data_IF_200884368838
#
_entry.id   IF_200884368838
#
_cell.length_a   1.000
_cell.length_b   1.000
_cell.length_c   1.000
_cell.angle_alpha   90.00
_cell.angle_beta   90.00
_cell.angle_gamma   90.00
#
_symmetry.space_group_name_H-M   'P 1'
#
loop_
_entity.id
_entity.type
_entity.pdbx_description
1 polymer ?
#
# COMPACT_ATOMS: atom_id res chain seq x y z
N UNK A 1 8.63 -15.10 4.64
CA UNK A 1 7.01 -15.22 4.82
C UNK A 1 6.35 -13.31 4.59
N UNK A 2 5.60 -13.14 4.20
CA UNK A 2 4.63 -11.94 3.91
C UNK A 2 4.12 -11.71 5.06
N UNK A 3 3.70 -11.20 5.90
CA UNK A 3 2.68 -11.07 6.85
C UNK A 3 1.34 -9.93 5.89
N UNK A 4 0.33 -10.30 5.72
CA UNK A 4 -1.08 -9.25 4.87
C UNK A 4 -2.10 -9.12 6.12
N UNK A 5 -2.28 -8.17 5.75
CA UNK A 5 -3.71 -7.51 6.56
C UNK A 5 -5.00 -8.33 5.73
N UNK A 6 -5.87 -8.75 6.88
CA UNK A 6 -7.00 -9.96 6.70
C UNK A 6 -8.01 -8.70 5.53
N UNK A 7 -7.93 -7.85 5.47
CA UNK A 7 -8.69 -6.67 4.18
C UNK A 7 -8.42 -6.95 3.13
N UNK A 8 -6.87 -7.59 3.40
CA UNK A 8 -5.96 -7.43 1.88
C UNK A 8 -6.36 -9.00 1.00
N UNK A 9 -7.24 -9.92 2.05
CA UNK A 9 -7.86 -11.12 1.33
C UNK A 9 -8.29 -11.20 -0.34
N UNK A 10 -7.98 -11.47 -1.32
CA UNK A 10 -8.69 -11.58 -2.63
C UNK A 10 -8.10 -10.52 -3.13
N UNK A 11 -7.06 -9.70 -3.12
CA UNK A 11 -6.48 -8.52 -3.57
C UNK A 11 -4.88 -9.51 -4.41
N UNK A 12 -5.56 -9.47 -6.19
CA UNK A 12 -4.99 -9.73 -7.32
C UNK A 12 -3.39 -9.71 -6.79
N UNK A 13 -2.78 -8.89 -6.63
CA UNK A 13 -1.10 -8.60 -6.43
C UNK A 13 -0.86 -9.93 -5.77
N UNK A 14 -1.65 -10.42 -4.62
CA UNK A 14 -0.78 -11.62 -3.71
C UNK A 14 -1.06 -12.53 -4.44
N UNK A 15 -1.41 -12.95 -6.32
CA UNK A 15 -0.88 -13.98 -6.89
C UNK A 15 -0.23 -14.12 -7.47
N UNK A 16 0.31 -12.65 -7.53
CA UNK A 16 1.93 -12.76 -8.34
C UNK A 16 3.29 -13.15 -7.28
N UNK A 17 2.81 -13.44 -5.88
CA UNK A 17 4.03 -13.86 -4.50
C UNK A 17 3.82 -14.95 -4.81
N UNK A 18 5.29 -15.53 -5.50
CA UNK A 18 5.27 -17.08 -5.52
C UNK A 18 6.52 -17.55 -4.78
N UNK A 19 7.18 -16.87 -4.58
CA UNK A 19 8.68 -17.31 -3.72
C UNK A 19 8.63 -17.41 -2.35
N UNK A 20 7.48 -16.83 -1.56
CA UNK A 20 6.84 -17.26 -0.45
C UNK A 20 5.79 -17.02 0.36
N UNK A 21 5.62 -17.91 1.64
CA UNK A 21 3.93 -17.66 1.85
C UNK A 21 3.69 -16.56 2.38
N UNK A 22 2.38 -16.54 2.35
CA UNK A 22 1.28 -15.43 2.84
C UNK A 22 0.47 -15.46 3.56
N UNK A 23 0.56 -15.17 5.43
CA UNK A 23 -0.22 -15.30 6.67
C UNK A 23 -0.87 -14.06 6.74
N UNK A 24 -2.26 -14.39 6.82
CA UNK A 24 -3.60 -13.11 6.96
C UNK A 24 -3.36 -13.11 8.70
N UNK A 25 -3.03 -11.60 9.11
CA UNK A 25 -3.54 -11.18 10.61
C UNK A 25 -4.40 -9.80 10.71
N UNK A 26 -5.54 -10.12 11.44
CA UNK A 26 -6.56 -9.09 12.01
C UNK A 26 -5.85 -7.46 12.75
N UNK A 27 -6.49 -6.79 12.00
CA UNK A 27 -5.98 -5.75 12.92
C UNK A 27 -4.64 -4.90 12.66
N UNK A 28 -3.94 -5.50 11.44
CA UNK A 28 -2.29 -4.93 11.09
C UNK A 28 -2.80 -4.01 10.45
N UNK A 29 -1.94 -2.54 10.81
CA UNK A 29 -2.06 -1.74 10.95
C UNK A 29 -1.53 -1.38 8.87
N UNK A 30 -0.34 -1.46 8.65
CA UNK A 30 0.32 -1.91 7.10
C UNK A 30 -0.73 -3.13 6.33
N UNK A 31 -0.86 -2.54 4.74
CA UNK A 31 -1.55 -3.75 3.68
C UNK A 31 -0.47 -4.91 4.29
N UNK A 32 0.51 -4.87 3.90
CA UNK A 32 1.85 -6.02 4.02
C UNK A 32 3.02 -5.76 4.89
N UNK A 33 3.60 -6.98 5.67
CA UNK A 33 4.67 -6.71 5.97
C UNK A 33 5.55 -8.06 5.38
N UNK A 34 6.71 -7.29 4.46
CA UNK A 34 7.46 -7.43 3.81
C UNK A 34 8.81 -8.25 4.52
N UNK A 35 8.72 -7.36 6.24
CA UNK A 35 10.00 -8.22 6.73
C UNK A 35 9.43 -7.34 7.87
N UNK A 36 10.42 -7.62 9.01
CA UNK A 36 10.13 -6.61 10.46
C UNK A 36 9.97 -5.37 10.33
N UNK A 37 10.78 -4.71 9.76
CA UNK A 37 11.22 -3.21 9.58
C UNK A 37 10.42 -2.54 8.30
N UNK A 38 9.96 -3.32 7.50
CA UNK A 38 9.61 -2.90 6.17
C UNK A 38 7.98 -2.99 5.94
N UNK A 39 7.77 -2.02 6.01
CA UNK A 39 5.93 -1.80 5.92
C UNK A 39 5.71 -1.50 4.37
N UNK A 40 4.70 -2.20 3.70
CA UNK A 40 4.04 -1.65 2.79
C UNK A 40 2.52 -1.72 2.46
N UNK A 41 1.85 -0.28 1.97
CA UNK A 41 1.08 -0.26 1.81
C UNK A 41 0.41 0.02 0.20
N UNK A 42 -0.62 -0.77 -0.05
CA UNK A 42 -1.00 -0.55 -1.36
C UNK A 42 -2.58 0.12 -1.54
N UNK A 43 -2.63 0.86 -2.83
CA UNK A 43 -3.35 1.17 -3.22
C UNK A 43 -3.22 1.30 -5.20
N UNK A 44 -4.52 1.01 -5.35
CA UNK A 44 -4.86 1.75 -6.52
C UNK A 44 -5.15 3.09 -7.48
N UNK A 45 -4.93 3.02 -9.09
CA UNK A 45 -5.78 4.44 -9.03
C UNK A 45 -6.94 4.95 -9.35
N UNK A 46 -7.34 3.25 -10.35
CA UNK A 46 -9.18 3.46 -9.67
C UNK A 46 -9.64 3.58 -7.68
N UNK A 47 -9.01 2.88 -7.36
CA UNK A 47 -9.64 2.90 -6.16
C UNK A 47 -9.58 4.70 -5.39
N UNK A 48 -8.39 4.65 -5.16
CA UNK A 48 -7.76 5.99 -5.06
C UNK A 48 -9.15 7.47 -5.68
N UNK A 49 -9.24 6.90 -6.92
CA UNK A 49 -9.87 8.15 -7.18
C UNK A 49 -11.55 8.20 -6.80
N UNK A 50 -11.90 6.90 -6.46
CA UNK A 50 -13.06 6.73 -5.99
C UNK A 50 -13.52 6.69 -4.58
N UNK A 51 -12.14 7.07 -4.09
CA UNK A 51 -11.59 7.05 -2.34
C UNK A 51 -10.60 7.85 -1.65
N UNK A 52 -11.14 9.58 -2.47
CA UNK A 52 -9.54 10.30 -2.16
C UNK A 52 -8.60 10.22 -0.89
N UNK A 53 -9.76 10.19 -0.09
CA UNK A 53 -9.18 10.29 1.65
C UNK A 53 -8.59 8.93 2.30
N UNK A 54 -8.80 8.03 1.32
CA UNK A 54 -7.92 6.85 2.31
C UNK A 54 -6.73 6.80 2.16
N UNK A 55 -6.18 7.18 1.01
CA UNK A 55 -4.57 6.87 1.18
C UNK A 55 -4.12 7.64 2.54
N UNK A 56 -4.30 8.45 2.70
CA UNK A 56 -4.00 9.74 3.46
C UNK A 56 -4.35 9.21 5.01
N UNK A 57 -5.31 9.03 5.11
CA UNK A 57 -5.37 8.09 6.38
C UNK A 57 -4.87 7.05 6.94
N UNK A 58 -4.57 5.85 5.60
CA UNK A 58 -3.50 4.63 5.66
C UNK A 58 -2.18 5.10 5.98
N UNK A 59 -1.67 5.89 5.51
CA UNK A 59 -0.35 6.40 5.65
C UNK A 59 -0.33 7.25 7.05
N UNK A 60 -0.87 8.00 7.46
CA UNK A 60 -1.32 8.33 8.89
C UNK A 60 -1.44 7.84 10.00
N UNK A 61 -2.29 6.51 9.69
CA UNK A 61 -2.36 5.16 10.85
C UNK A 61 -1.13 4.66 10.86
N UNK A 62 -0.06 4.09 9.76
CA UNK A 62 1.05 3.56 9.69
C UNK A 62 2.26 4.60 10.35
N UNK A 63 2.03 5.76 10.19
CA UNK A 63 2.92 6.64 11.07
C UNK A 63 4.85 6.12 10.55
N UNK A 64 5.46 6.39 11.63
CA UNK A 64 6.63 6.44 11.53
C UNK A 64 7.37 5.02 12.72
N UNK A 65 6.70 4.13 12.37
CA UNK A 65 7.00 3.13 13.39
C UNK A 65 7.94 2.21 12.57
N UNK A 66 7.65 1.76 11.07
CA UNK A 66 8.74 1.19 10.44
C UNK A 66 10.16 1.90 9.89
N UNK A 67 11.12 1.58 9.76
CA UNK A 67 12.51 2.39 9.07
C UNK A 67 12.32 2.39 7.60
N UNK A 68 11.61 1.25 6.93
CA UNK A 68 11.45 0.95 5.64
C UNK A 68 9.67 1.09 5.22
N UNK A 69 9.20 2.21 4.47
CA UNK A 69 7.98 2.23 4.51
C UNK A 69 7.71 2.36 2.63
N UNK A 70 7.02 2.04 2.49
CA UNK A 70 6.55 1.56 1.05
C UNK A 70 4.96 2.17 0.45
N UNK A 71 4.61 3.11 -0.71
CA UNK A 71 3.61 2.92 -0.96
C UNK A 71 3.80 1.85 -2.40
N UNK A 72 2.88 1.07 -2.41
CA UNK A 72 2.88 0.15 -4.08
C UNK A 72 1.75 0.45 -4.65
N UNK A 73 1.62 1.30 -5.78
CA UNK A 73 0.71 1.59 -6.52
C UNK A 73 0.63 1.35 -7.63
N UNK A 74 -0.80 0.45 -7.97
CA UNK A 74 -1.20 -0.04 -9.03
C UNK A 74 -1.53 0.90 -10.39
N UNK A 75 -1.14 1.38 -10.91
CA UNK A 75 -1.57 2.08 -12.23
C UNK A 75 -2.44 1.42 -13.15
N UNK A 76 -3.94 1.28 -12.91
CA UNK A 76 -5.38 0.66 -13.46
C UNK A 76 -5.97 1.91 -13.56
N UNK A 77 -5.48 3.09 -14.47
CA UNK A 77 -6.44 4.22 -15.40
C UNK A 77 -5.74 4.01 -16.34
N UNK A 78 -6.48 4.64 -17.60
CA UNK A 78 -6.30 5.02 -18.72
C UNK A 78 -5.59 6.21 -19.32
N UNK A 79 -5.87 7.48 -17.92
CA UNK A 79 -5.36 8.22 -18.03
C UNK A 79 -4.84 8.69 -16.68
N UNK A 80 -3.41 8.61 -16.49
CA UNK A 80 -3.29 8.07 -14.89
C UNK A 80 -2.88 9.52 -13.91
N UNK A 81 -2.65 10.50 -15.31
CA UNK A 81 -1.22 11.48 -14.60
C UNK A 81 -2.05 12.41 -13.47
N UNK A 82 -3.09 12.71 -13.53
CA UNK A 82 -3.99 13.42 -12.13
C UNK A 82 -3.74 12.61 -11.00
N UNK A 83 -4.44 11.53 -10.89
CA UNK A 83 -4.46 10.45 -9.74
C UNK A 83 -2.97 9.90 -9.34
N UNK A 84 -2.19 9.92 -10.60
CA UNK A 84 -0.62 9.46 -10.11
C UNK A 84 0.18 11.13 -9.23
N UNK A 85 -0.35 11.94 -9.84
CA UNK A 85 0.38 13.18 -9.32
C UNK A 85 0.21 13.21 -8.32
N UNK A 86 -1.14 13.55 -7.00
CA UNK A 86 -1.73 13.14 -5.70
C UNK A 86 -0.98 12.38 -5.66
N UNK A 87 -1.36 10.84 -5.80
CA UNK A 87 -0.50 9.60 -4.72
C UNK A 87 1.39 10.06 -5.16
N UNK A 88 1.84 10.71 -5.52
CA UNK A 88 3.25 11.01 -6.03
C UNK A 88 3.49 12.50 -4.27
N UNK A 89 2.81 13.16 -4.69
CA UNK A 89 2.45 14.54 -3.77
C UNK A 89 2.43 13.49 -2.30
N UNK A 90 1.58 12.81 -2.41
CA UNK A 90 1.31 12.36 -0.57
C UNK A 90 2.20 11.05 -0.38
N UNK A 91 2.99 10.51 -0.96
CA UNK A 91 3.86 9.93 -0.87
C UNK A 91 5.25 10.72 0.00
N UNK A 92 5.18 11.75 -1.34
CA UNK A 92 7.04 12.93 -0.80
C UNK A 92 6.46 13.27 0.15
N UNK A 93 5.53 14.19 0.71
CA UNK A 93 5.24 14.25 2.16
C UNK A 93 5.02 13.78 3.21
N UNK A 94 4.99 12.00 3.22
CA UNK A 94 5.28 11.24 3.89
C UNK A 94 6.27 10.53 4.44
N UNK A 95 7.24 10.62 3.29
CA UNK A 95 8.66 10.50 3.12
C UNK A 95 8.58 8.82 3.31
N UNK A 96 7.57 8.54 2.09
CA UNK A 96 7.43 6.79 1.79
C UNK A 96 7.98 6.54 0.20
N UNK A 97 8.91 5.82 -0.01
CA UNK A 97 8.90 5.24 -1.08
C UNK A 97 7.80 4.93 -1.86
N UNK A 98 7.58 5.62 -3.06
CA UNK A 98 7.12 5.05 -4.02
C UNK A 98 7.33 3.72 -5.15
N UNK A 99 5.97 3.02 -5.26
CA UNK A 99 6.54 2.05 -6.24
C UNK A 99 5.47 1.86 -7.02
#
# INVERSE_FOLDING_TARGET
VIIAAAHQRGNPMLSCVRSTLVEFVDGLVPDYLAGPDIAVCFISLKFQRLHPDYLKRRIQALGARHRVRVLLCRVDLEHPEDQLGMVTLEAFHADISLL
#
